data_IF_371300298205
#
_entry.id   IF_371300298205
#
_cell.length_a   1.000
_cell.length_b   1.000
_cell.length_c   1.000
_cell.angle_alpha   90.00
_cell.angle_beta   90.00
_cell.angle_gamma   90.00
#
_symmetry.space_group_name_H-M   'P 1'
#
loop_
_entity.id
_entity.type
_entity.pdbx_description
1 polymer ?
#
# COMPACT_ATOMS: atom_id res chain seq x y z
N UNK A 1 -12.17 1.75 16.28
CA UNK A 1 -13.30 1.08 15.25
C UNK A 1 -12.69 1.39 14.24
N UNK A 2 -11.60 2.09 13.88
CA UNK A 2 -10.98 2.37 12.20
C UNK A 2 -10.19 2.03 11.83
N UNK A 3 -9.19 1.16 12.98
CA UNK A 3 -7.71 0.58 12.61
C UNK A 3 -8.43 -0.86 12.09
N UNK A 4 -9.65 -1.42 12.62
CA UNK A 4 -9.76 -2.63 11.55
C UNK A 4 -10.48 -2.31 10.49
N UNK A 5 -10.34 -1.40 9.39
CA UNK A 5 -11.27 -1.13 8.41
C UNK A 5 -9.45 -0.73 7.62
N UNK A 6 -9.27 0.48 8.07
CA UNK A 6 -8.01 1.24 7.23
C UNK A 6 -6.45 0.06 7.39
N UNK A 7 -6.29 -0.58 8.14
CA UNK A 7 -4.99 -1.41 8.26
C UNK A 7 -5.08 -2.49 7.26
N UNK A 8 -6.39 -3.03 7.46
CA UNK A 8 -6.72 -3.90 6.34
C UNK A 8 -6.76 -3.66 4.77
N UNK A 9 -6.87 -2.78 4.34
CA UNK A 9 -6.60 -1.68 3.12
C UNK A 9 -5.25 -1.29 2.67
N UNK A 10 -4.23 -0.98 3.99
CA UNK A 10 -3.41 -0.66 3.50
C UNK A 10 -2.33 -2.11 3.70
N UNK A 11 -2.88 -2.76 3.72
CA UNK A 11 -2.14 -4.34 4.11
C UNK A 11 -2.29 -4.88 2.63
N UNK A 12 -3.43 -4.83 1.95
CA UNK A 12 -3.73 -5.35 0.47
C UNK A 12 -3.31 -4.51 -0.26
N UNK A 13 -3.13 -2.97 -0.44
CA UNK A 13 -2.31 -2.27 -1.16
C UNK A 13 -1.10 -3.11 -1.08
N UNK A 14 -0.07 -3.20 -0.29
CA UNK A 14 1.08 -3.54 -0.03
C UNK A 14 1.38 -4.64 -0.66
N UNK A 15 0.90 -5.48 -0.31
CA UNK A 15 0.75 -6.90 -1.14
C UNK A 15 0.76 -7.02 -2.57
N UNK A 16 -0.59 -6.04 -3.17
CA UNK A 16 -0.61 -6.16 -4.34
C UNK A 16 0.35 -5.41 -5.51
N UNK A 17 1.28 -4.57 -4.87
CA UNK A 17 2.11 -3.77 -5.13
C UNK A 17 3.60 -4.63 -5.03
N UNK A 18 3.62 -5.76 -4.38
CA UNK A 18 4.48 -6.41 -4.15
C UNK A 18 4.71 -7.79 -5.13
N UNK A 19 3.06 -7.94 -5.23
CA UNK A 19 2.84 -8.98 -6.27
C UNK A 19 3.21 -8.42 -7.79
N UNK A 20 2.79 -6.91 -7.92
CA UNK A 20 3.20 -6.41 -9.02
C UNK A 20 4.83 -6.56 -9.11
N UNK A 21 5.93 -6.40 -8.20
CA UNK A 21 7.13 -6.27 -8.10
C UNK A 21 7.44 -7.47 -8.53
N UNK A 22 6.88 -8.38 -7.69
CA UNK A 22 7.40 -10.06 -8.60
C UNK A 22 7.01 -10.41 -9.30
N UNK A 23 5.66 -10.13 -10.29
CA UNK A 23 5.66 -10.50 -11.80
C UNK A 23 6.34 -9.65 -12.39
N UNK A 24 6.37 -8.68 -12.09
CA UNK A 24 7.43 -7.30 -13.06
C UNK A 24 8.35 -8.31 -13.39
N UNK A 25 8.91 -8.90 -12.49
CA UNK A 25 10.68 -9.37 -12.40
C UNK A 25 10.15 -10.70 -13.54
N UNK A 26 9.55 -11.71 -12.60
CA UNK A 26 9.50 -12.56 -13.41
C UNK A 26 9.34 -12.39 -15.20
N UNK A 27 8.28 -11.47 -14.92
CA UNK A 27 8.11 -10.76 -16.50
C UNK A 27 9.57 -10.49 -17.57
N UNK A 28 9.94 -9.49 -17.18
CA UNK A 28 11.26 -8.95 -17.30
C UNK A 28 12.34 -10.14 -17.51
N UNK A 29 12.32 -11.16 -17.39
CA UNK A 29 12.98 -12.25 -17.22
C UNK A 29 12.49 -13.30 -18.61
N UNK A 30 11.35 -13.52 -18.14
CA UNK A 30 10.95 -14.74 -18.62
C UNK A 30 10.03 -14.08 -20.29
N UNK A 31 9.68 -12.71 -20.40
CA UNK A 31 8.79 -12.28 -21.44
C UNK A 31 7.44 -13.17 -21.93
N UNK A 32 7.26 -14.07 -20.72
CA UNK A 32 5.77 -15.01 -20.79
C UNK A 32 4.83 -13.46 -20.36
N UNK A 33 3.92 -13.41 -21.13
CA UNK A 33 2.49 -12.78 -20.97
C UNK A 33 1.92 -12.60 -19.84
N UNK A 34 1.88 -14.23 -19.57
CA UNK A 34 1.12 -14.19 -18.04
C UNK A 34 1.37 -13.66 -17.26
N UNK A 35 2.79 -13.64 -16.77
CA UNK A 35 3.48 -12.29 -15.52
C UNK A 35 3.22 -10.98 -16.10
N UNK A 36 3.05 -10.48 -16.89
CA UNK A 36 2.59 -9.35 -17.78
C UNK A 36 1.28 -8.92 -16.89
N UNK A 37 0.40 -9.75 -17.20
CA UNK A 37 -1.34 -9.63 -16.75
C UNK A 37 -1.28 -9.27 -15.34
N UNK A 38 -0.75 -10.53 -14.83
CA UNK A 38 -1.00 -10.71 -13.24
C UNK A 38 -0.41 -9.96 -12.63
N UNK A 39 0.91 -9.08 -13.09
CA UNK A 39 1.35 -8.04 -13.07
C UNK A 39 0.55 -6.53 -12.52
N UNK A 40 -0.13 -6.35 -14.01
CA UNK A 40 -1.02 -5.70 -13.95
C UNK A 40 -2.43 -5.68 -13.12
N UNK A 41 -3.37 -6.74 -13.01
CA UNK A 41 -4.28 -7.13 -12.32
C UNK A 41 -3.82 -6.63 -10.50
N UNK A 42 -2.52 -7.06 -10.22
CA UNK A 42 -2.15 -6.61 -8.77
C UNK A 42 -1.60 -4.97 -8.34
N UNK A 43 -1.33 -4.74 -10.20
CA UNK A 43 -0.75 -3.03 -9.66
C UNK A 43 -2.28 -1.80 -9.39
N UNK A 44 -3.40 -2.52 -10.24
CA UNK A 44 -4.84 -1.68 -10.47
C UNK A 44 -5.57 -2.23 -8.77
N UNK A 45 -5.37 -3.46 -8.33
CA UNK A 45 -6.28 -3.84 -7.15
C UNK A 45 -5.40 -2.82 -6.19
N UNK A 46 -4.26 -3.26 -6.19
CA UNK A 46 -2.95 -1.92 -5.44
C UNK A 46 -3.63 -0.71 -5.60
N UNK A 47 -3.69 0.42 -6.32
CA UNK A 47 -4.62 1.12 -6.74
C UNK A 47 -5.69 1.44 -6.05
N UNK A 48 -6.45 0.47 -6.25
CA UNK A 48 -8.14 0.70 -5.69
C UNK A 48 -7.89 0.49 -3.95
N UNK A 49 -7.08 -0.05 -3.45
CA UNK A 49 -7.10 -0.42 -2.46
C UNK A 49 -6.01 0.93 -1.55
N UNK A 50 -5.12 1.58 -2.03
CA UNK A 50 -4.25 2.68 -1.74
C UNK A 50 -5.48 4.04 -1.69
N UNK A 51 -6.53 3.82 -2.78
CA UNK A 51 -7.35 4.82 -2.71
C UNK A 51 -8.46 5.09 -1.34
N UNK A 52 -8.80 4.27 -1.42
CA UNK A 52 -9.51 3.33 -0.27
C UNK A 52 -8.95 3.62 1.35
N UNK A 53 -7.49 3.80 1.34
CA UNK A 53 -6.61 3.74 1.71
C UNK A 53 -6.49 5.40 2.11
N UNK A 54 -6.09 5.94 1.32
CA UNK A 54 -6.36 7.53 1.58
C UNK A 54 -7.60 7.95 1.88
N UNK A 55 -9.12 7.93 1.26
CA UNK A 55 -10.20 7.96 1.98
C UNK A 55 -10.40 8.16 3.09
N UNK A 56 -10.22 6.57 3.48
CA UNK A 56 -10.96 6.32 4.79
C UNK A 56 -9.56 7.26 5.80
N UNK A 57 -8.03 7.18 5.92
CA UNK A 57 -7.27 8.15 6.26
C UNK A 57 -7.48 9.40 6.54
N UNK A 58 -7.93 10.06 5.56
CA UNK A 58 -8.11 11.62 5.37
C UNK A 58 -9.87 11.89 5.91
N UNK A 59 -10.48 10.80 6.14
CA UNK A 59 -11.54 11.18 7.29
C UNK A 59 -11.51 11.34 8.38
N UNK A 60 -10.66 9.94 8.80
CA UNK A 60 -10.22 9.82 10.08
C UNK A 60 -9.58 10.70 10.76
N UNK A 61 -8.38 11.67 9.69
CA UNK A 61 -7.97 12.33 10.06
C UNK A 61 -8.66 13.64 10.52
N UNK A 62 -9.50 14.08 9.61
CA UNK A 62 -10.42 14.72 9.87
C UNK A 62 -11.14 15.17 11.24
N UNK A 63 -11.31 13.87 11.86
CA UNK A 63 -12.12 13.71 12.81
C UNK A 63 -10.96 14.01 14.22
N UNK A 64 -9.78 13.52 14.25
CA UNK A 64 -8.89 13.35 15.04
C UNK A 64 -8.22 14.95 14.91
N UNK A 65 -7.45 15.17 13.97
CA UNK A 65 -6.29 15.90 13.71
C UNK A 65 -7.24 17.29 13.80
N UNK A 66 -8.47 17.08 13.01
CA UNK A 66 -8.90 18.64 12.67
C UNK A 66 -9.09 18.88 11.17
N UNK A 67 -8.07 18.21 10.35
CA UNK A 67 -7.99 18.42 9.18
C UNK A 67 -7.96 17.25 8.27
N UNK A 68 -8.56 17.83 6.55
CA UNK A 68 -8.51 16.29 5.97
C UNK A 68 -6.97 16.05 5.66
N UNK A 69 -6.21 16.96 5.43
CA UNK A 69 -5.04 16.67 4.92
C UNK A 69 -3.59 17.40 6.16
N UNK A 70 -2.79 16.46 5.92
CA UNK A 70 -1.08 16.85 7.01
C UNK A 70 -0.37 17.26 5.50
N UNK A 71 -0.04 18.25 5.37
CA UNK A 71 1.27 18.78 4.25
C UNK A 71 2.37 18.38 4.68
N UNK A 72 2.72 18.57 6.21
CA UNK A 72 3.72 18.20 6.43
C UNK A 72 4.25 16.51 7.29
N UNK A 73 2.96 16.07 6.67
CA UNK A 73 3.09 14.71 7.12
C UNK A 73 3.88 14.07 5.90
N UNK A 74 5.06 13.20 6.70
CA UNK A 74 6.02 12.52 5.17
C UNK A 74 4.67 11.22 5.27
N UNK A 75 4.47 10.53 5.32
CA UNK A 75 3.58 9.26 5.14
C UNK A 75 2.15 9.43 4.39
N UNK A 76 1.72 10.64 4.64
CA UNK A 76 0.65 11.13 3.78
C UNK A 76 1.17 11.21 2.14
N UNK A 77 1.75 12.27 2.35
CA UNK A 77 2.73 12.57 0.88
C UNK A 77 3.01 10.99 0.13
N UNK A 78 4.15 10.69 0.63
CA UNK A 78 4.51 9.30 0.54
C UNK A 78 3.50 8.55 -0.46
N UNK A 79 2.53 8.02 0.71
CA UNK A 79 1.20 7.29 0.15
C UNK A 79 0.42 7.47 -1.39
N UNK A 80 0.57 9.06 -1.28
CA UNK A 80 -0.04 9.95 -2.37
C UNK A 80 1.20 9.64 -3.43
N UNK A 81 1.94 10.20 -3.46
CA UNK A 81 3.20 9.63 -4.36
C UNK A 81 3.30 8.46 -5.03
N UNK A 82 2.94 7.19 -3.99
CA UNK A 82 2.84 6.10 -4.27
C UNK A 82 1.60 5.55 -5.39
N UNK A 83 0.83 6.27 -4.70
CA UNK A 83 -1.01 6.17 -5.72
C UNK A 83 -0.52 6.40 -7.12
N UNK A 84 0.41 8.09 -7.35
CA UNK A 84 1.25 8.62 -8.64
C UNK A 84 1.73 7.62 -9.42
N UNK A 85 2.89 6.78 -8.91
CA UNK A 85 3.72 6.04 -9.55
C UNK A 85 2.71 4.80 -10.00
N UNK A 86 2.24 4.52 -9.54
CA UNK A 86 1.14 2.83 -10.22
C UNK A 86 0.07 3.41 -11.14
N UNK A 87 -0.19 4.63 -11.01
CA UNK A 87 -1.63 5.54 -11.88
C UNK A 87 -0.35 5.44 -12.73
N UNK A 88 0.77 5.99 -12.91
CA UNK A 88 1.59 5.91 -14.07
C UNK A 88 2.14 5.01 -14.97
N UNK A 89 2.29 3.88 -13.20
CA UNK A 89 2.21 2.51 -14.47
C UNK A 89 1.29 2.03 -15.03
N UNK A 90 0.04 2.15 -15.11
CA UNK A 90 -1.51 1.71 -15.42
C UNK A 90 -1.36 3.02 -16.93
N UNK A 91 -1.37 3.83 -16.87
CA UNK A 91 -1.46 5.18 -17.57
C UNK A 91 -0.55 4.78 -18.91
N UNK A 92 0.95 4.45 -18.86
CA UNK A 92 1.99 4.09 -19.38
C UNK A 92 1.31 2.80 -20.29
N UNK A 93 0.74 2.33 -20.37
CA UNK A 93 -0.31 1.51 -21.26
C UNK A 93 -0.69 1.65 -21.59
N UNK A 94 -1.49 2.61 -21.94
CA UNK A 94 -2.02 2.99 -22.82
C UNK A 94 -2.02 3.72 -23.83
N UNK A 95 -0.51 4.29 -23.58
CA UNK A 95 0.26 5.55 -25.29
C UNK A 95 0.65 4.70 -25.95
N UNK A 96 1.05 3.10 -25.67
CA UNK A 96 1.65 1.97 -26.61
C UNK A 96 0.78 1.49 -27.44
N UNK A 97 1.32 1.48 -29.07
CA UNK A 97 -0.02 0.05 -29.46
C UNK A 97 1.11 -0.93 -29.14
N UNK A 98 2.70 -1.06 -29.46
CA UNK A 98 3.35 -2.21 -29.22
C UNK A 98 3.30 -2.69 -27.38
N UNK A 99 2.32 -3.85 -27.58
CA UNK A 99 2.65 -4.48 -26.25
C UNK A 99 3.64 -5.33 -25.94
N UNK A 100 4.55 -5.81 -26.24
CA UNK A 100 5.59 -5.94 -25.85
C UNK A 100 6.23 -4.90 -25.41
N UNK A 101 6.65 -3.85 -25.95
CA UNK A 101 7.98 -2.31 -25.17
C UNK A 101 7.09 -2.31 -24.30
N UNK A 102 5.54 -1.63 -24.38
CA UNK A 102 4.47 -1.53 -23.11
C UNK A 102 5.23 -2.49 -21.76
N UNK A 103 4.84 -3.76 -21.58
CA UNK A 103 5.00 -4.80 -21.08
C UNK A 103 6.92 -4.64 -20.28
N UNK A 104 7.46 -4.52 -21.06
CA UNK A 104 8.84 -3.83 -20.33
C UNK A 104 8.85 -2.55 -19.58
N UNK A 105 8.44 -1.42 -20.35
CA UNK A 105 8.27 -0.69 -19.59
C UNK A 105 7.89 -0.23 -18.49
N UNK A 106 6.81 -0.87 -18.17
CA UNK A 106 5.57 -1.29 -17.04
C UNK A 106 6.13 -2.10 -16.25
N UNK A 107 7.16 -2.99 -16.64
CA UNK A 107 7.89 -4.33 -15.27
C UNK A 107 8.76 -2.87 -15.09
N UNK A 108 9.44 -2.23 -15.75
CA UNK A 108 10.73 -1.22 -14.78
C UNK A 108 9.98 -0.58 -13.88
N UNK A 109 8.64 -0.12 -14.34
CA UNK A 109 8.41 1.04 -13.24
C UNK A 109 7.77 0.06 -11.93
N UNK A 110 6.90 -1.18 -12.18
CA UNK A 110 6.75 -1.99 -11.37
C UNK A 110 8.13 -2.45 -10.67
N UNK A 111 9.20 -2.59 -10.78
CA UNK A 111 10.07 -2.94 -10.07
C UNK A 111 10.93 -2.02 -9.58
N UNK A 112 10.72 -0.66 -9.69
CA UNK A 112 11.29 0.52 -8.82
C UNK A 112 10.35 1.06 -7.93
N UNK A 113 9.21 0.83 -8.58
CA UNK A 113 7.83 1.33 -7.56
C UNK A 113 7.82 0.45 -6.26
N UNK A 114 8.35 -0.37 -6.14
CA UNK A 114 8.56 -1.54 -4.46
C UNK A 114 9.68 -0.73 -3.85
N UNK A 115 10.75 0.15 -3.98
CA UNK A 115 11.08 0.60 -2.91
C UNK A 115 10.56 1.87 -2.12
N UNK A 116 9.51 2.53 -2.71
CA UNK A 116 8.75 3.16 -1.82
C UNK A 116 7.96 3.03 -0.82
N UNK A 117 7.76 1.51 -0.45
CA UNK A 117 6.98 0.85 0.09
C UNK A 117 7.77 0.66 1.47
N UNK A 118 9.21 0.54 1.84
CA UNK A 118 9.72 0.01 2.83
C UNK A 118 10.06 2.10 3.37
N UNK A 119 10.57 2.68 2.47
CA UNK A 119 10.71 4.00 2.79
C UNK A 119 9.28 5.12 3.59
N UNK A 120 8.00 4.28 2.85
CA UNK A 120 6.62 5.03 3.68
C UNK A 120 6.64 4.28 4.75
N UNK A 121 6.92 2.85 5.40
CA UNK A 121 6.71 1.84 6.38
C UNK A 121 7.55 2.48 7.25
N UNK A 122 8.88 2.64 6.82
CA UNK A 122 9.63 3.29 7.66
C UNK A 122 9.59 4.96 8.48
N UNK A 123 8.79 5.58 7.50
CA UNK A 123 8.89 7.28 7.52
C UNK A 123 8.05 8.24 8.77
N UNK A 124 7.89 7.22 9.27
CA UNK A 124 7.01 7.47 10.61
C UNK A 124 8.06 7.33 11.43
N UNK A 125 9.14 6.73 11.31
CA UNK A 125 10.34 6.29 12.34
C UNK A 125 11.47 7.37 11.68
N UNK A 126 11.89 7.98 10.31
CA UNK A 126 12.74 8.59 10.35
C UNK A 126 12.06 10.30 9.97
N UNK A 127 10.64 10.65 10.25
CA UNK A 127 10.52 11.63 10.00
C UNK A 127 9.84 12.07 10.92
N UNK A 128 8.90 13.09 11.82
CA UNK A 128 7.79 13.36 12.64
C UNK A 128 6.46 13.01 11.63
N UNK A 129 5.66 12.59 12.36
CA UNK A 129 4.34 12.06 11.86
C UNK A 129 3.22 11.95 12.91
N UNK A 130 2.34 12.48 12.28
CA UNK A 130 0.80 12.67 13.32
C UNK A 130 0.05 10.99 13.30
N UNK A 131 0.89 10.13 12.70
CA UNK A 131 0.54 8.68 12.25
C UNK A 131 1.40 8.19 14.05
N UNK A 132 0.48 7.48 14.18
CA UNK A 132 1.01 6.56 15.42
C UNK A 132 1.77 5.36 14.62
N UNK A 133 2.80 4.98 15.39
CA UNK A 133 4.44 3.75 14.70
C UNK A 133 3.27 2.99 15.25
N UNK A 134 3.79 1.68 14.58
CA UNK A 134 2.97 0.67 14.83
C UNK A 134 3.46 -0.68 16.02
N UNK A 135 2.00 -0.33 16.00
CA UNK A 135 1.71 -0.52 17.43
C UNK A 135 1.71 -2.35 18.12
N UNK A 136 1.93 -2.68 16.99
CA UNK A 136 2.08 -4.33 16.98
C UNK A 136 3.22 -5.19 17.51
N UNK A 137 4.20 -4.43 16.91
CA UNK A 137 6.00 -4.44 17.08
C UNK A 137 6.56 -3.75 17.99
N UNK A 138 6.34 -2.85 18.43
CA UNK A 138 6.68 -2.15 19.65
C UNK A 138 6.88 -2.35 20.68
N UNK A 139 7.89 -2.83 21.44
CA UNK A 139 8.49 -2.55 22.92
C UNK A 139 8.14 -1.73 23.50
N UNK A 140 7.62 -0.19 22.69
CA UNK A 140 7.86 0.88 23.32
C UNK A 140 6.43 1.66 23.76
N UNK A 141 5.52 0.29 23.14
CA UNK A 141 3.97 0.38 23.60
C UNK A 141 3.94 0.19 25.52
N UNK A 142 4.92 -0.58 25.99
CA UNK A 142 5.10 -1.35 27.58
C UNK A 142 5.81 -0.06 28.14
N UNK A 143 6.63 0.83 27.44
CA UNK A 143 7.51 1.92 28.57
C UNK A 143 6.42 3.14 28.44
N UNK A 144 5.62 3.58 27.26
CA UNK A 144 4.98 4.56 26.91
C UNK A 144 3.37 4.49 28.22
N UNK A 145 3.54 3.37 28.59
CA UNK A 145 2.27 3.42 29.07
C UNK A 145 0.60 3.21 28.77
N UNK A 146 1.10 3.30 27.50
CA UNK A 146 -0.55 2.69 26.35
C UNK A 146 -0.82 1.38 26.35
N UNK A 147 -1.83 1.39 26.94
CA UNK A 147 -2.52 -0.56 27.32
C UNK A 147 -2.07 -1.18 26.07
N UNK A 148 -1.58 -2.35 25.97
CA UNK A 148 -1.53 -3.51 24.88
C UNK A 148 -2.54 -3.55 23.96
N UNK A 149 -3.01 -3.59 22.73
CA UNK A 149 -3.63 -3.55 21.74
C UNK A 149 -4.65 -4.78 22.34
N UNK A 150 -6.23 -4.89 22.92
CA UNK A 150 -7.01 -6.03 23.24
C UNK A 150 -7.43 -7.17 22.34
N UNK A 151 -6.90 -8.49 23.15
CA UNK A 151 -7.13 -9.21 22.20
C UNK A 151 -8.08 -9.34 21.26
N UNK A 152 -9.18 -9.20 21.32
CA UNK A 152 -10.75 -8.86 20.65
C UNK A 152 -10.12 -8.23 19.62
N UNK A 153 -9.43 -6.83 19.32
CA UNK A 153 -9.05 -5.79 18.80
C UNK A 153 -7.74 -6.58 17.55
N UNK A 154 -7.12 -7.16 18.33
CA UNK A 154 -5.91 -8.17 17.41
C UNK A 154 -6.87 -9.27 16.77
N UNK A 155 -7.11 -9.83 16.77
CA UNK A 155 -8.41 -11.22 16.42
C UNK A 155 -9.28 -10.38 15.90
N UNK A 156 -10.11 -9.30 15.88
CA UNK A 156 -10.71 -8.57 14.60
C UNK A 156 -10.20 -8.26 13.32
N UNK A 157 -8.51 -7.91 13.53
CA UNK A 157 -7.56 -6.95 13.12
C UNK A 157 -7.05 -8.37 11.71
N UNK A 158 -6.50 -8.95 12.40
CA UNK A 158 -5.96 -10.48 11.97
C UNK A 158 -7.24 -11.10 11.11
N UNK A 159 -8.54 -11.01 11.21
CA UNK A 159 -9.80 -11.99 10.48
C UNK A 159 -9.81 -10.95 9.65
N UNK A 160 -10.05 -9.44 9.29
CA UNK A 160 -10.25 -8.52 8.22
C UNK A 160 -9.06 -8.60 7.39
N UNK A 161 -7.64 -8.52 8.02
CA UNK A 161 -6.68 -9.10 7.24
C UNK A 161 -6.83 -10.13 6.28
N UNK A 162 -7.19 -11.60 7.11
CA UNK A 162 -7.28 -12.62 6.22
C UNK A 162 -8.43 -12.32 4.82
N UNK A 163 -9.84 -11.95 5.39
CA UNK A 163 -10.72 -11.57 4.80
C UNK A 163 -10.29 -10.84 3.57
N UNK A 164 -10.57 -10.02 3.51
CA UNK A 164 -9.70 -9.07 2.77
C UNK A 164 -8.56 -9.61 1.72
N UNK A 165 -7.67 -10.24 2.05
CA UNK A 165 -6.62 -11.19 1.47
C UNK A 165 -7.03 -12.12 0.60
N UNK A 166 -8.17 -12.98 1.22
CA UNK A 166 -8.78 -13.57 -0.02
C UNK A 166 -9.43 -13.11 -0.93
N UNK A 167 -10.60 -11.80 -0.60
CA UNK A 167 -10.68 -10.68 -1.81
C UNK A 167 -10.22 -10.48 -2.55
N UNK A 168 -8.48 -10.13 -2.52
CA UNK A 168 -7.87 -9.80 -3.29
C UNK A 168 -7.02 -10.93 -4.49
N UNK A 169 -6.73 -12.64 -3.89
CA UNK A 169 -6.75 -13.25 -4.37
C UNK A 169 -7.77 -14.25 -5.59
N UNK A 170 -8.70 -14.05 -5.43
CA UNK A 170 -10.28 -14.57 -5.76
C UNK A 170 -10.93 -13.83 -6.52
#
# INVERSE_FOLDING_TARGET
>A
MYKRQHVPTVWVAYLGYSLTFLYSVLYFFSKKEKYDSLAVANSKSGVIFTIVTLLSGSYWGKLTWGTWWVWGDARLNLTAILLLVYLGYIASRQFNKDLAKTAKNSSIIGIFGIIQIPILHFSVIWWRSVHQQASILSQETVASGDAPMSSDILVTLLISVLLVTLVHIF
#
